data_IF_591550204430
#
_entry.id   IF_591550204430
#
_cell.length_a   1.000
_cell.length_b   1.000
_cell.length_c   1.000
_cell.angle_alpha   90.00
_cell.angle_beta   90.00
_cell.angle_gamma   90.00
#
_symmetry.space_group_name_H-M   'P 1'
#
loop_
_entity.id
_entity.type
_entity.pdbx_description
1 polymer ?
#
# COMPACT_ATOMS: atom_id res chain seq x y z
N UNK A 1 -4.36 10.94 -21.41
CA UNK A 1 -4.70 11.04 -20.22
C UNK A 1 -5.36 9.39 -19.69
N UNK A 2 -4.90 8.96 -18.40
CA UNK A 2 -5.46 7.72 -18.46
C UNK A 2 -7.36 7.64 -18.09
N UNK A 3 -7.63 6.49 -18.41
CA UNK A 3 -9.40 6.71 -18.61
C UNK A 3 -9.26 6.19 -16.96
N UNK A 4 -10.58 6.31 -16.17
CA UNK A 4 -11.03 6.05 -15.33
C UNK A 4 -11.39 4.22 -15.34
N UNK A 5 -10.61 3.79 -14.81
CA UNK A 5 -10.37 2.10 -13.96
C UNK A 5 -10.75 2.18 -12.73
N UNK A 6 -11.42 0.87 -12.95
CA UNK A 6 -12.11 -0.05 -11.50
C UNK A 6 -11.49 -1.35 -11.15
N UNK A 7 -11.19 -1.63 -9.99
CA UNK A 7 -10.39 -3.02 -9.65
C UNK A 7 -11.22 -4.05 -9.49
N UNK A 8 -11.30 -5.11 -10.47
CA UNK A 8 -11.98 -6.23 -10.79
C UNK A 8 -11.42 -7.30 -10.30
N UNK A 9 -11.89 -8.42 -9.53
CA UNK A 9 -11.53 -9.60 -9.32
C UNK A 9 -11.76 -10.74 -10.30
N UNK A 10 -10.11 -11.05 -10.47
CA UNK A 10 -9.94 -11.88 -11.73
C UNK A 10 -11.13 -13.21 -11.39
N UNK A 11 -11.52 -13.93 -10.11
CA UNK A 11 -12.42 -14.80 -10.05
C UNK A 11 -13.50 -14.35 -9.16
N UNK A 12 -14.11 -13.34 -10.22
CA UNK A 12 -15.40 -12.73 -9.87
C UNK A 12 -16.50 -14.16 -10.19
N UNK A 13 -16.91 -14.54 -11.52
CA UNK A 13 -17.64 -15.50 -11.88
C UNK A 13 -17.40 -17.09 -10.44
N UNK A 14 -16.35 -17.06 -9.89
CA UNK A 14 -16.50 -18.07 -8.91
C UNK A 14 -16.78 -17.69 -7.53
N UNK A 15 -16.66 -16.59 -7.62
CA UNK A 15 -17.50 -15.87 -5.86
C UNK A 15 -18.80 -16.48 -5.31
N UNK A 16 -18.86 -16.95 -4.23
CA UNK A 16 -20.14 -17.71 -3.62
C UNK A 16 -21.52 -16.80 -3.78
N UNK A 17 -21.19 -15.60 -3.64
CA UNK A 17 -22.44 -14.38 -4.15
C UNK A 17 -22.60 -14.32 -5.64
N UNK A 18 -22.02 -14.81 -6.59
CA UNK A 18 -21.94 -14.53 -7.91
C UNK A 18 -23.09 -15.88 -8.16
N UNK A 19 -21.96 -17.20 -7.42
CA UNK A 19 -23.02 -18.30 -7.90
C UNK A 19 -24.62 -18.49 -7.26
N UNK A 20 -24.75 -17.54 -6.06
CA UNK A 20 -26.05 -17.68 -5.75
C UNK A 20 -26.95 -16.95 -6.29
N UNK A 21 -26.61 -15.66 -7.29
CA UNK A 21 -27.16 -15.10 -8.30
C UNK A 21 -27.61 -15.72 -9.34
N UNK A 22 -26.51 -16.74 -10.06
CA UNK A 22 -27.10 -17.26 -10.85
C UNK A 22 -27.98 -18.60 -10.34
N UNK A 23 -27.91 -19.09 -9.22
CA UNK A 23 -28.56 -19.98 -8.71
C UNK A 23 -30.42 -19.20 -8.72
N UNK A 24 -30.46 -18.17 -7.91
CA UNK A 24 -31.76 -17.79 -7.71
C UNK A 24 -32.11 -17.44 -9.54
N UNK A 25 -31.78 -16.71 -10.53
CA UNK A 25 -31.69 -15.31 -11.64
C UNK A 25 -31.64 -16.94 -12.82
N UNK A 26 -31.19 -18.07 -12.72
CA UNK A 26 -31.01 -19.01 -13.86
C UNK A 26 -30.43 -18.36 -15.08
N UNK A 27 -30.32 -17.00 -14.77
CA UNK A 27 -28.97 -16.58 -15.84
C UNK A 27 -27.70 -16.84 -15.53
N UNK A 28 -26.81 -17.22 -17.13
CA UNK A 28 -25.26 -17.50 -17.17
C UNK A 28 -24.42 -16.79 -16.27
N UNK A 29 -23.51 -17.19 -15.74
CA UNK A 29 -22.34 -16.54 -14.70
C UNK A 29 -22.13 -15.42 -15.45
N UNK A 30 -22.20 -14.89 -17.17
CA UNK A 30 -21.26 -14.03 -17.70
C UNK A 30 -21.97 -13.27 -17.80
N UNK A 31 -23.65 -13.42 -17.94
CA UNK A 31 -24.32 -12.17 -18.15
C UNK A 31 -24.78 -11.49 -16.37
N UNK A 32 -24.62 -12.44 -15.65
CA UNK A 32 -24.46 -11.73 -13.81
C UNK A 32 -23.00 -11.06 -13.99
N UNK A 33 -22.10 -11.63 -13.92
CA UNK A 33 -20.95 -10.86 -14.22
C UNK A 33 -20.98 -9.39 -14.55
N UNK A 34 -21.20 -9.15 -15.36
CA UNK A 34 -21.42 -8.52 -16.91
C UNK A 34 -22.00 -7.05 -16.36
N UNK A 35 -23.06 -7.21 -15.59
CA UNK A 35 -23.83 -6.49 -14.90
C UNK A 35 -23.40 -6.07 -14.02
N UNK A 36 -23.11 -6.84 -13.06
CA UNK A 36 -22.03 -6.31 -11.84
C UNK A 36 -21.10 -5.30 -12.27
N UNK A 37 -20.45 -5.51 -13.60
CA UNK A 37 -19.47 -4.40 -14.03
C UNK A 37 -19.94 -3.66 -14.19
N UNK A 38 -20.85 -3.51 -15.07
CA UNK A 38 -21.73 -1.92 -15.65
C UNK A 38 -22.22 -1.26 -13.96
N UNK A 39 -22.95 -2.14 -13.31
CA UNK A 39 -23.44 -1.42 -11.94
C UNK A 39 -22.34 -0.80 -11.26
N UNK A 40 -21.25 -1.05 -11.16
CA UNK A 40 -19.79 -0.43 -10.68
C UNK A 40 -19.41 0.70 -11.70
N UNK A 41 -18.89 0.10 -12.79
CA UNK A 41 -18.85 1.56 -14.08
C UNK A 41 -19.39 2.53 -13.42
N UNK A 42 -21.07 2.20 -13.73
CA UNK A 42 -21.91 3.54 -13.54
C UNK A 42 -21.61 3.88 -12.37
N UNK A 43 -22.06 3.59 -11.22
CA UNK A 43 -21.61 3.90 -9.77
C UNK A 43 -20.36 4.97 -9.61
N UNK A 44 -18.93 4.43 -10.01
CA UNK A 44 -17.61 5.13 -10.22
C UNK A 44 -17.66 6.26 -10.59
N UNK A 45 -18.75 6.88 -11.82
CA UNK A 45 -19.10 8.02 -12.50
C UNK A 45 -19.91 8.75 -11.59
N UNK A 46 -21.07 7.87 -10.93
CA UNK A 46 -21.98 9.06 -10.55
C UNK A 46 -21.80 9.54 -9.18
N UNK A 47 -20.78 8.74 -8.52
CA UNK A 47 -20.68 8.63 -6.92
C UNK A 47 -19.87 8.73 -6.61
N UNK A 48 -19.34 9.77 -5.45
CA UNK A 48 -17.56 9.81 -4.61
C UNK A 48 -17.60 8.75 -3.78
N UNK A 49 -18.89 8.49 -2.49
CA UNK A 49 -18.84 8.11 -1.59
C UNK A 49 -19.89 6.53 -1.70
N UNK A 50 -20.03 6.66 -2.82
CA UNK A 50 -21.34 4.84 -2.92
C UNK A 50 -22.13 5.10 -2.68
N UNK A 51 -22.83 5.34 -2.20
CA UNK A 51 -24.36 5.84 -2.27
C UNK A 51 -25.42 6.79 -3.44
N UNK A 52 -26.02 6.06 -4.05
CA UNK A 52 -26.77 6.64 -5.44
C UNK A 52 -28.18 6.83 -4.94
N UNK A 53 -28.64 7.90 -5.63
CA UNK A 53 -30.33 8.08 -5.62
C UNK A 53 -30.68 6.93 -6.78
N UNK A 54 -31.03 5.64 -6.13
CA UNK A 54 -31.14 4.80 -7.47
C UNK A 54 -32.06 4.01 -6.65
N UNK A 55 -33.47 3.78 -7.65
CA UNK A 55 -34.78 2.33 -7.24
C UNK A 55 -33.68 1.51 -7.97
N UNK A 56 -33.97 0.06 -7.80
CA UNK A 56 -33.49 -1.23 -8.27
C UNK A 56 -34.53 -0.91 -10.06
N UNK A 57 -35.59 -0.18 -10.56
CA UNK A 57 -35.82 0.25 -11.42
C UNK A 57 -34.96 0.69 -12.29
N UNK A 58 -34.17 2.23 -11.55
CA UNK A 58 -33.54 2.96 -12.38
C UNK A 58 -32.38 2.12 -12.24
N UNK A 59 -31.55 1.46 -11.83
CA UNK A 59 -30.53 0.78 -11.96
C UNK A 59 -30.11 -0.23 -13.22
N UNK A 60 -32.09 -1.03 -13.28
CA UNK A 60 -32.02 -1.95 -14.13
C UNK A 60 -32.05 -1.17 -15.95
N UNK A 61 -32.67 0.24 -16.01
CA UNK A 61 -32.30 1.11 -16.78
C UNK A 61 -31.28 1.11 -17.21
N UNK A 62 -30.38 1.95 -16.11
CA UNK A 62 -29.12 1.89 -16.35
C UNK A 62 -28.07 1.31 -16.82
N UNK A 63 -28.13 0.07 -16.15
CA UNK A 63 -27.15 -1.19 -15.84
C UNK A 63 -27.47 -2.50 -16.95
N UNK A 64 -28.93 -2.43 -17.51
CA UNK A 64 -29.82 -3.67 -18.34
C UNK A 64 -30.09 -4.34 -16.77
N UNK A 65 -30.79 -5.53 -17.27
CA UNK A 65 -32.00 -6.18 -16.26
C UNK A 65 -32.75 -6.01 -16.14
N UNK A 66 -33.28 -6.87 -15.06
CA UNK A 66 -34.79 -6.45 -13.92
C UNK A 66 -34.80 -6.04 -13.15
N UNK A 67 -35.95 -5.70 -12.37
CA UNK A 67 -35.95 -5.29 -11.50
C UNK A 67 -35.54 -6.16 -10.09
N UNK A 68 -36.21 -7.27 -10.50
CA UNK A 68 -36.12 -8.65 -9.45
C UNK A 68 -34.80 -8.78 -9.35
N UNK A 69 -33.46 -8.69 -10.77
CA UNK A 69 -32.35 -9.13 -10.24
C UNK A 69 -31.51 -8.36 -9.71
N UNK A 70 -31.69 -7.08 -9.46
CA UNK A 70 -31.07 -5.42 -8.52
C UNK A 70 -31.76 -6.45 -6.82
N UNK A 71 -32.79 -6.77 -7.00
CA UNK A 71 -33.48 -6.94 -5.24
C UNK A 71 -32.27 -7.96 -5.15
N UNK A 72 -32.17 -8.99 -6.08
CA UNK A 72 -31.34 -10.62 -5.71
C UNK A 72 -29.93 -10.17 -5.46
N UNK A 73 -29.41 -9.01 -6.02
CA UNK A 73 -27.87 -8.50 -6.02
C UNK A 73 -27.73 -7.81 -4.63
N UNK A 74 -29.33 -7.38 -4.14
CA UNK A 74 -29.33 -6.71 -2.79
C UNK A 74 -29.59 -7.46 -1.23
N UNK A 75 -30.13 -8.49 -1.71
CA UNK A 75 -30.25 -9.55 -0.77
C UNK A 75 -28.59 -10.19 -0.67
N UNK A 76 -28.19 -10.32 -1.33
CA UNK A 76 -26.74 -11.28 -1.48
C UNK A 76 -25.73 -10.58 -0.32
N UNK A 77 -26.27 -8.99 -0.33
CA UNK A 77 -25.12 -8.21 0.33
C UNK A 77 -24.28 -7.65 -0.62
N UNK A 78 -24.13 -7.18 -1.72
CA UNK A 78 -23.56 -6.21 -2.69
C UNK A 78 -24.31 -4.90 -3.05
N UNK A 79 -25.21 -4.91 -2.43
CA UNK A 79 -26.44 -3.59 -2.74
C UNK A 79 -27.15 -3.96 -1.31
N UNK A 80 -27.44 -2.64 -1.27
CA UNK A 80 -28.26 -2.11 -0.46
C UNK A 80 -29.24 -0.98 -0.56
N UNK A 81 -30.64 -1.38 -0.73
CA UNK A 81 -31.53 -0.07 -0.63
C UNK A 81 -32.22 0.41 0.39
N UNK A 82 -32.26 1.83 0.34
CA UNK A 82 -32.59 2.77 1.39
C UNK A 82 -33.36 3.30 0.88
N UNK A 83 -34.92 3.02 0.38
CA UNK A 83 -35.65 3.78 -0.23
C UNK A 83 -35.21 4.08 -0.82
N UNK A 84 -35.47 5.64 -1.71
CA UNK A 84 -35.16 6.96 -2.59
C UNK A 84 -33.12 6.33 -2.93
N UNK A 85 -32.18 5.64 -2.33
CA UNK A 85 -30.89 5.68 -2.35
C UNK A 85 -30.67 4.05 -2.45
N UNK A 86 -29.48 3.69 -3.14
CA UNK A 86 -28.88 2.16 -3.17
C UNK A 86 -27.41 3.06 -2.94
N UNK A 87 -26.95 1.95 -2.16
CA UNK A 87 -25.68 2.19 -1.54
C UNK A 87 -24.98 0.83 -1.68
N UNK A 88 -23.40 0.79 -2.66
CA UNK A 88 -22.66 -0.36 -3.04
C UNK A 88 -22.08 -0.80 -1.44
N UNK A 89 -22.16 -2.08 -1.47
CA UNK A 89 -21.47 -2.21 -0.09
C UNK A 89 -19.99 -2.49 -0.29
N UNK A 90 -19.10 -2.31 0.62
CA UNK A 90 -17.77 -2.52 0.64
C UNK A 90 -17.03 -1.16 -0.16
N UNK A 91 -17.70 -0.38 -0.88
CA UNK A 91 -17.47 0.79 -1.45
C UNK A 91 -16.26 1.63 -1.11
N UNK A 92 -15.96 1.73 0.20
CA UNK A 92 -14.45 2.38 0.69
C UNK A 92 -13.41 1.59 0.55
N UNK A 93 -13.54 0.11 0.71
CA UNK A 93 -12.52 -0.41 0.40
C UNK A 93 -11.72 -0.67 -0.94
N UNK A 94 -12.54 -0.85 -2.09
CA UNK A 94 -12.39 -1.03 -3.24
C UNK A 94 -12.70 0.20 -4.63
N UNK A 95 -13.62 0.78 -4.26
CA UNK A 95 -13.73 1.75 -5.51
C UNK A 95 -13.31 3.20 -4.92
N UNK A 96 -13.41 3.73 -3.54
CA UNK A 96 -13.30 5.01 -2.99
C UNK A 96 -12.00 5.44 -3.93
N UNK A 97 -11.59 7.02 -4.16
CA UNK A 97 -10.81 7.51 -4.41
C UNK A 97 -9.57 6.95 -4.08
N UNK A 98 -9.37 6.82 -2.25
CA UNK A 98 -8.52 6.54 -1.71
C UNK A 98 -8.03 4.80 -1.33
N UNK A 99 -8.90 4.32 -1.85
CA UNK A 99 -8.40 2.81 -2.63
C UNK A 99 -7.91 2.64 -3.42
N UNK A 100 -8.45 3.43 -4.44
CA UNK A 100 -7.75 3.42 -5.84
C UNK A 100 -6.21 4.04 -5.81
N UNK A 101 -5.47 4.91 -5.17
CA UNK A 101 -4.87 5.26 -4.97
C UNK A 101 -3.81 4.25 -3.78
N UNK A 102 -4.18 3.91 -3.13
CA UNK A 102 -3.32 2.65 -2.31
C UNK A 102 -2.92 1.49 -3.39
N UNK A 103 -4.05 1.16 -4.07
CA UNK A 103 -3.73 0.29 -5.16
C UNK A 103 -3.09 0.66 -6.32
N UNK A 104 -2.79 1.40 -6.62
CA UNK A 104 -1.38 2.14 -7.29
C UNK A 104 -0.26 2.58 -6.63
N UNK A 105 -0.08 3.39 -5.60
CA UNK A 105 0.75 2.79 -5.11
C UNK A 105 1.61 1.77 -4.69
N UNK A 106 0.66 0.29 -4.38
CA UNK A 106 1.22 -0.76 -4.44
C UNK A 106 1.93 -1.23 -5.18
N UNK A 107 1.24 -1.34 -6.33
CA UNK A 107 1.70 -1.12 -7.75
C UNK A 107 3.21 -0.64 -8.15
N UNK A 108 2.89 0.78 -8.04
CA UNK A 108 4.49 1.15 -8.14
C UNK A 108 5.53 1.02 -7.42
N UNK A 109 5.43 0.48 -6.17
CA UNK A 109 6.11 -0.38 -5.00
C UNK A 109 6.72 -1.42 -5.46
N UNK A 110 5.26 -2.09 -5.82
CA UNK A 110 6.16 -3.63 -6.25
C UNK A 110 6.75 -3.53 -7.73
N UNK A 111 6.26 -2.36 -8.74
CA UNK A 111 7.01 -2.83 -10.05
C UNK A 111 8.39 -1.95 -9.30
N UNK A 112 8.70 -1.19 -8.41
CA UNK A 112 10.24 -0.64 -8.01
C UNK A 112 10.86 -1.78 -7.22
N UNK A 113 10.12 -2.32 -6.51
CA UNK A 113 10.89 -3.83 -6.00
C UNK A 113 11.12 -4.60 -7.07
N UNK A 114 10.16 -4.60 -7.79
CA UNK A 114 11.16 -6.15 -9.04
C UNK A 114 12.00 -5.58 -9.53
N UNK A 115 12.27 -3.91 -10.14
CA UNK A 115 13.44 -3.77 -10.80
C UNK A 115 14.80 -3.79 -10.10
N UNK A 116 14.46 -3.12 -8.39
CA UNK A 116 15.38 -3.47 -7.84
C UNK A 116 16.05 -5.06 -7.80
N UNK A 117 15.23 -6.29 -7.78
CA UNK A 117 15.65 -7.42 -7.46
C UNK A 117 16.54 -7.89 -8.74
N UNK A 118 16.04 -7.75 -10.08
CA UNK A 118 16.60 -7.77 -11.09
C UNK A 118 17.49 -6.72 -11.29
N UNK A 119 18.09 -5.40 -10.66
CA UNK A 119 18.86 -5.15 -10.52
C UNK A 119 19.92 -5.60 -9.66
N UNK A 120 19.80 -6.59 -8.40
CA UNK A 120 20.51 -7.17 -7.60
C UNK A 120 21.30 -8.62 -8.15
N UNK A 121 20.31 -9.32 -9.38
CA UNK A 121 20.70 -10.18 -9.74
C UNK A 121 21.56 -10.50 -10.89
N UNK A 122 21.85 -9.24 -11.37
CA UNK A 122 22.97 -8.84 -12.58
C UNK A 122 24.37 -8.37 -11.99
N UNK A 123 24.85 -9.18 -11.74
CA UNK A 123 26.55 -8.58 -10.86
C UNK A 123 27.26 -8.48 -12.67
N UNK A 124 27.10 -7.52 -13.53
CA UNK A 124 28.25 -7.88 -13.90
C UNK A 124 28.12 -5.95 -14.80
N UNK A 125 29.05 -5.16 -14.79
CA UNK A 125 29.57 -4.01 -15.18
C UNK A 125 29.77 -4.00 -16.59
N UNK A 126 28.53 -3.79 -17.20
CA UNK A 126 28.93 -2.83 -18.59
C UNK A 126 27.85 -1.58 -18.91
N UNK A 127 28.52 -0.80 -18.60
CA UNK A 127 28.10 0.20 -19.08
C UNK A 127 27.71 0.38 -20.28
N UNK A 128 25.99 0.29 -20.27
CA UNK A 128 25.38 0.83 -21.33
C UNK A 128 23.82 1.43 -21.25
N UNK A 129 24.16 2.55 -22.05
CA UNK A 129 23.00 3.82 -21.12
C UNK A 129 21.45 3.44 -21.09
N UNK A 130 21.26 3.63 -19.77
CA UNK A 130 19.71 3.93 -19.83
C UNK A 130 19.06 5.39 -19.98
N UNK A 131 18.86 5.31 -21.78
CA UNK A 131 18.13 6.02 -22.29
C UNK A 131 16.70 5.20 -22.23
N UNK A 132 15.80 5.47 -22.15
CA UNK A 132 14.38 5.13 -22.04
C UNK A 132 13.28 4.95 -20.59
N UNK A 133 13.22 5.52 -19.39
CA UNK A 133 12.05 6.33 -19.10
C UNK A 133 11.84 7.97 -18.87
N UNK A 134 12.19 8.72 -19.83
CA UNK A 134 11.97 10.00 -19.87
C UNK A 134 10.91 10.41 -21.26
N UNK A 135 10.14 9.48 -21.62
CA UNK A 135 8.50 9.92 -22.60
C UNK A 135 7.76 9.18 -22.17
N UNK A 136 6.89 10.35 -21.78
CA UNK A 136 5.35 10.86 -21.35
C UNK A 136 5.04 11.11 -19.94
N UNK A 137 6.37 12.11 -19.68
CA UNK A 137 5.40 13.58 -18.92
C UNK A 137 5.30 14.89 -19.32
N UNK A 138 5.19 14.92 -20.97
CA UNK A 138 5.08 16.52 -21.43
C UNK A 138 3.84 16.54 -22.43
N UNK A 139 2.78 16.74 -21.57
CA UNK A 139 1.87 17.53 -22.30
C UNK A 139 0.57 18.22 -21.72
N UNK A 140 1.14 19.39 -21.11
CA UNK A 140 0.92 20.33 -20.49
C UNK A 140 -0.31 21.46 -21.65
N UNK A 141 -1.77 21.08 -21.45
CA UNK A 141 -2.08 22.00 -22.66
C UNK A 141 -2.31 22.98 -21.68
N UNK A 142 -1.93 24.35 -22.64
CA UNK A 142 -2.41 25.49 -22.42
C UNK A 142 -4.31 26.04 -22.65
N UNK A 143 -3.99 26.43 -21.35
CA UNK A 143 -5.77 26.93 -21.21
C UNK A 143 -5.52 28.48 -21.26
N UNK A 144 -5.83 29.27 -22.22
CA UNK A 144 -5.87 30.62 -22.30
C UNK A 144 -7.33 30.80 -21.32
N UNK A 145 -7.15 31.97 -20.44
CA UNK A 145 -8.34 32.01 -20.05
C UNK A 145 -9.55 33.07 -20.64
N UNK A 146 -10.72 32.45 -20.72
CA UNK A 146 -11.92 33.31 -20.97
C UNK A 146 -12.00 34.61 -20.31
N UNK A 147 -12.58 35.62 -20.89
CA UNK A 147 -12.64 36.85 -20.40
C UNK A 147 -13.74 36.65 -18.91
N UNK A 148 -14.03 38.05 -18.55
CA UNK A 148 -14.47 38.08 -16.79
C UNK A 148 -16.47 37.77 -16.83
N UNK A 149 -16.54 37.56 -15.45
CA UNK A 149 -17.59 37.70 -15.12
C UNK A 149 -17.72 38.10 -13.68
N UNK A 150 -18.18 39.06 -13.00
CA UNK A 150 -17.99 39.81 -11.79
C UNK A 150 -18.99 39.31 -10.45
N UNK A 151 -18.03 38.70 -9.67
CA UNK A 151 -18.72 38.21 -8.72
C UNK A 151 -17.90 38.77 -7.03
N UNK A 152 -17.71 39.63 -6.56
CA UNK A 152 -17.64 40.28 -4.66
C UNK A 152 -16.42 39.02 -4.79
N UNK A 153 -15.25 40.37 -4.21
CA UNK A 153 -13.85 39.88 -3.28
C UNK A 153 -14.21 39.78 -1.75
N UNK A 154 -13.53 38.28 -1.10
CA UNK A 154 -13.23 38.51 0.00
C UNK A 154 -11.80 38.68 0.55
N UNK A 155 -10.83 39.28 1.19
CA UNK A 155 -10.00 40.23 1.52
C UNK A 155 -8.54 39.16 1.09
N UNK A 156 -7.69 39.19 0.42
CA UNK A 156 -6.37 38.97 0.37
C UNK A 156 -5.55 38.63 1.36
N UNK A 157 -5.37 37.35 2.15
CA UNK A 157 -4.00 37.40 3.11
C UNK A 157 -2.87 37.36 2.37
N UNK A 158 -2.21 38.17 1.88
CA UNK A 158 -0.77 38.21 1.14
C UNK A 158 0.06 36.84 1.47
N UNK A 159 0.46 35.66 1.11
CA UNK A 159 1.55 34.77 0.65
C UNK A 159 2.79 35.21 1.63
N UNK A 160 3.11 35.19 3.00
CA UNK A 160 4.60 35.39 3.61
C UNK A 160 5.24 34.57 2.34
N UNK A 161 6.62 35.10 2.17
CA UNK A 161 7.55 34.96 1.52
C UNK A 161 8.55 33.63 1.87
N UNK A 162 8.37 32.89 1.21
CA UNK A 162 9.34 31.51 0.98
C UNK A 162 11.17 31.68 1.77
N UNK A 163 10.88 31.49 3.17
CA UNK A 163 11.55 31.55 4.19
C UNK A 163 13.27 31.10 3.81
N UNK A 164 13.14 29.91 3.27
CA UNK A 164 14.75 28.97 2.72
C UNK A 164 14.81 28.97 1.25
N UNK A 165 16.63 29.27 0.90
CA UNK A 165 16.50 28.52 -0.48
C UNK A 165 17.83 28.41 -0.02
N UNK A 166 18.03 27.56 -1.28
CA UNK A 166 19.58 27.11 -1.57
C UNK A 166 20.15 27.49 -2.70
N UNK A 167 21.35 27.23 -2.65
CA UNK A 167 22.22 27.74 -3.97
C UNK A 167 23.65 27.09 -3.76
N UNK A 168 23.94 26.65 -5.30
CA UNK A 168 25.47 26.25 -5.14
C UNK A 168 26.45 26.69 -4.92
N UNK A 169 26.68 28.24 -4.95
CA UNK A 169 27.71 28.73 -4.73
C UNK A 169 27.58 29.30 -3.50
N UNK A 170 26.35 30.08 -2.79
CA UNK A 170 26.16 30.30 -1.64
C UNK A 170 25.75 29.30 -0.15
N UNK A 171 25.68 27.86 -0.62
CA UNK A 171 25.04 27.09 -0.18
C UNK A 171 23.55 27.71 0.39
N UNK A 172 23.43 27.32 1.89
CA UNK A 172 21.59 27.61 2.42
C UNK A 172 21.62 28.67 2.97
N UNK A 173 20.43 29.52 2.87
CA UNK A 173 20.51 30.70 2.83
C UNK A 173 18.66 30.93 3.44
N UNK A 174 18.33 31.80 4.53
CA UNK A 174 17.02 32.12 5.14
C UNK A 174 17.07 31.14 6.36
N UNK A 175 17.88 29.75 6.95
CA UNK A 175 17.86 29.49 7.96
C UNK A 175 17.75 30.75 8.87
N UNK A 176 16.83 30.78 9.57
CA UNK A 176 17.07 31.39 11.11
C UNK A 176 17.38 30.57 12.36
N UNK A 177 17.89 31.07 13.12
CA UNK A 177 18.10 30.62 15.03
C UNK A 177 17.21 29.42 15.31
N UNK A 178 16.01 30.53 15.44
CA UNK A 178 14.51 29.81 15.62
C UNK A 178 14.44 28.57 14.93
N UNK A 179 14.70 28.33 13.67
CA UNK A 179 14.63 27.19 12.73
C UNK A 179 16.17 25.99 13.06
N UNK A 180 17.19 26.79 13.66
CA UNK A 180 18.08 25.61 14.39
C UNK A 180 17.79 25.08 15.20
N UNK A 181 17.35 26.02 16.14
CA UNK A 181 16.76 25.13 17.67
C UNK A 181 15.25 24.55 17.58
N UNK A 182 14.34 24.66 16.43
CA UNK A 182 13.65 23.93 16.46
C UNK A 182 13.85 22.42 15.96
N UNK A 183 14.65 22.08 14.99
CA UNK A 183 15.49 21.24 14.32
C UNK A 183 16.61 20.30 15.12
N UNK A 184 17.36 21.18 15.95
CA UNK A 184 18.32 20.53 17.12
C UNK A 184 17.31 19.57 17.83
N UNK A 185 16.30 20.55 18.34
CA UNK A 185 15.22 19.57 19.06
C UNK A 185 14.73 18.43 18.94
N UNK A 186 14.02 19.17 17.36
CA UNK A 186 13.32 17.37 16.80
C UNK A 186 14.42 16.13 16.41
N UNK A 187 15.33 16.25 15.94
CA UNK A 187 16.16 15.57 15.84
C UNK A 187 17.64 15.81 16.47
N UNK A 188 17.71 14.43 17.67
CA UNK A 188 18.67 15.49 18.66
C UNK A 188 19.96 14.73 18.17
N UNK A 189 19.90 13.29 17.17
CA UNK A 189 21.04 12.41 16.97
C UNK A 189 21.75 12.83 15.93
N UNK A 190 20.87 14.10 15.10
CA UNK A 190 21.40 14.20 14.08
C UNK A 190 22.34 15.68 13.91
N UNK A 191 23.72 15.81 14.10
CA UNK A 191 24.52 17.14 14.37
C UNK A 191 23.94 18.33 12.93
N UNK A 192 23.26 19.25 13.20
CA UNK A 192 22.54 20.07 12.45
C UNK A 192 23.61 20.70 10.95
N UNK A 193 24.72 21.24 11.61
CA UNK A 193 25.32 21.76 10.65
C UNK A 193 26.43 20.87 10.27
N UNK A 194 26.65 19.44 10.96
CA UNK A 194 27.58 18.39 9.35
C UNK A 194 26.25 18.05 9.04
N UNK A 195 25.09 18.14 9.04
CA UNK A 195 23.93 17.60 8.22
C UNK A 195 23.48 18.58 7.13
N UNK A 196 23.81 19.52 7.12
CA UNK A 196 23.65 20.80 6.14
C UNK A 196 25.22 20.76 5.14
N UNK A 197 26.06 20.43 6.10
CA UNK A 197 26.98 20.83 5.05
C UNK A 197 26.67 19.52 3.73
N UNK A 198 26.64 18.09 4.72
CA UNK A 198 26.34 16.66 3.84
C UNK A 198 25.28 16.86 2.99
N UNK A 199 24.50 17.65 3.15
CA UNK A 199 23.19 17.96 2.07
C UNK A 199 23.63 18.88 1.02
N UNK A 200 24.60 19.70 1.60
CA UNK A 200 25.20 20.60 0.62
C UNK A 200 25.96 19.91 -0.61
N UNK A 201 26.67 19.27 -0.29
CA UNK A 201 27.67 18.28 -0.76
C UNK A 201 26.98 17.32 -1.81
N UNK A 202 25.98 16.79 -1.24
CA UNK A 202 24.77 15.89 -2.00
C UNK A 202 24.27 16.54 -3.11
N UNK A 203 23.92 18.00 -2.96
CA UNK A 203 22.93 18.72 -3.53
C UNK A 203 24.07 19.35 -4.91
N UNK A 204 25.27 19.90 -4.91
CA UNK A 204 26.19 19.47 -5.90
C UNK A 204 26.78 18.29 -6.58
N UNK A 205 26.23 17.34 -6.16
CA UNK A 205 26.49 16.24 -7.03
C UNK A 205 25.19 16.09 -7.39
N UNK A 206 24.14 16.33 -7.21
CA UNK A 206 22.86 15.98 -8.07
C UNK A 206 22.30 17.04 -8.41
N UNK A 207 22.38 17.82 -8.88
CA UNK A 207 22.12 19.01 -9.51
C UNK A 207 20.55 19.23 -9.79
N UNK A 208 20.29 17.68 -10.71
CA UNK A 208 18.96 17.58 -11.21
C UNK A 208 17.86 17.52 -9.97
N UNK A 209 18.18 17.47 -8.77
CA UNK A 209 17.68 17.15 -7.42
C UNK A 209 17.66 18.63 -6.35
N UNK A 210 18.28 19.72 -7.03
CA UNK A 210 18.38 20.97 -6.83
C UNK A 210 17.70 22.06 -6.84
N UNK A 211 16.32 21.82 -7.92
CA UNK A 211 15.32 22.32 -8.33
C UNK A 211 13.86 22.36 -7.37
N UNK A 212 14.47 22.62 -6.12
CA UNK A 212 12.92 22.35 -5.14
C UNK A 212 12.63 23.88 -5.12
N UNK A 213 11.13 23.46 -4.76
CA UNK A 213 10.70 25.00 -4.15
C UNK A 213 10.06 24.96 -2.55
N UNK A 214 10.34 23.83 -1.67
CA UNK A 214 10.41 23.69 -0.74
C UNK A 214 11.58 22.72 -0.02
N UNK A 215 12.24 23.53 0.01
CA UNK A 215 13.90 23.30 0.66
C UNK A 215 13.58 22.90 2.44
N UNK A 216 12.90 23.68 3.18
CA UNK A 216 12.63 22.97 4.89
C UNK A 216 12.02 21.64 4.75
N UNK A 217 11.11 21.60 4.06
CA UNK A 217 10.45 19.76 3.61
C UNK A 217 11.53 19.08 3.31
N UNK A 218 12.75 19.55 2.59
CA UNK A 218 13.71 18.84 2.39
C UNK A 218 14.45 18.74 3.63
N UNK A 219 15.11 19.56 4.20
CA UNK A 219 15.96 19.45 5.27
C UNK A 219 15.31 18.54 6.25
N UNK A 220 14.25 19.06 6.66
CA UNK A 220 13.57 17.81 7.73
C UNK A 220 13.35 16.23 7.32
N UNK A 221 13.21 15.67 5.99
CA UNK A 221 13.16 14.62 5.75
C UNK A 221 14.62 13.95 5.48
N UNK A 222 15.48 15.32 5.62
CA UNK A 222 17.50 14.50 5.38
C UNK A 222 17.41 14.20 6.76
N UNK A 223 17.49 14.96 8.11
CA UNK A 223 17.47 14.91 9.55
C UNK A 223 16.79 13.30 9.99
N UNK A 224 15.76 13.84 9.91
CA UNK A 224 14.80 12.05 10.21
C UNK A 224 15.29 10.88 9.42
N UNK A 225 15.84 11.29 8.62
CA UNK A 225 16.59 9.91 8.02
C UNK A 225 18.09 9.34 8.44
N UNK A 226 18.39 10.72 8.81
CA UNK A 226 20.10 10.56 9.65
C UNK A 226 19.57 10.29 10.87
N UNK A 227 18.47 10.30 11.84
CA UNK A 227 18.05 9.75 12.75
C UNK A 227 17.66 8.48 12.85
N UNK A 228 16.85 7.69 11.30
CA UNK A 228 16.61 6.89 11.65
C UNK A 228 17.52 5.54 11.49
N UNK A 229 18.69 6.03 10.74
CA UNK A 229 19.80 5.80 10.37
C UNK A 229 20.81 5.41 12.15
N UNK A 230 20.31 6.00 12.85
CA UNK A 230 21.60 6.07 14.09
C UNK A 230 22.20 7.27 14.27
N UNK A 231 21.78 8.05 13.49
CA UNK A 231 22.79 9.71 13.81
C UNK A 231 23.94 10.35 12.99
N UNK A 232 24.20 11.15 13.01
CA UNK A 232 25.80 11.60 13.09
C UNK A 232 26.80 11.17 13.61
N UNK A 233 26.51 11.44 14.87
CA UNK A 233 27.96 10.67 15.47
C UNK A 233 28.12 9.25 15.46
N UNK A 234 27.84 8.26 14.31
CA UNK A 234 27.90 6.79 14.85
C UNK A 234 29.76 6.83 14.92
N UNK A 235 30.24 6.14 15.84
CA UNK A 235 31.51 5.33 16.15
C UNK A 235 31.45 4.09 15.24
N UNK A 236 32.48 4.34 13.97
CA UNK A 236 32.51 3.50 12.45
C UNK A 236 32.77 1.99 12.89
N UNK A 237 31.32 1.28 12.83
CA UNK A 237 31.47 -0.14 13.09
C UNK A 237 30.50 -0.67 14.22
N UNK A 238 29.48 0.09 14.54
CA UNK A 238 28.17 -0.36 15.11
C UNK A 238 27.13 -0.42 14.65
N UNK A 239 26.84 -1.07 14.13
CA UNK A 239 25.37 -0.63 13.18
C UNK A 239 24.37 -0.74 14.78
N UNK A 240 23.29 -0.13 15.31
CA UNK A 240 21.99 -0.23 16.02
C UNK A 240 21.42 -2.13 15.73
N UNK A 241 21.21 -2.78 14.46
CA UNK A 241 20.86 -3.46 14.25
C UNK A 241 21.54 -4.90 14.06
N UNK A 242 22.80 -4.61 14.21
CA UNK A 242 23.25 -6.17 13.95
C UNK A 242 22.70 -7.04 14.96
N UNK A 243 21.33 -7.75 14.90
CA UNK A 243 20.80 -8.74 14.87
C UNK A 243 21.32 -9.98 14.43
N UNK A 244 22.36 -11.10 15.45
CA UNK A 244 22.98 -11.94 14.20
C UNK A 244 21.99 -12.55 13.54
N UNK A 245 22.40 -13.07 12.05
CA UNK A 245 21.55 -13.16 11.00
C UNK A 245 20.59 -14.57 11.89
N UNK A 246 19.01 -14.71 11.27
CA UNK A 246 18.18 -15.47 11.59
C UNK A 246 18.82 -17.04 11.56
N UNK A 247 18.96 -17.80 12.89
CA UNK A 247 19.14 -19.17 12.16
C UNK A 247 18.46 -19.61 11.48
N UNK A 248 19.21 -20.25 10.17
CA UNK A 248 18.47 -20.60 8.94
C UNK A 248 18.30 -22.16 9.43
N UNK A 249 16.98 -22.58 9.63
CA UNK A 249 16.09 -23.81 9.72
C UNK A 249 16.85 -24.86 9.31
N UNK A 250 17.95 -25.01 8.65
CA UNK A 250 18.49 -25.63 7.30
C UNK A 250 19.82 -26.41 8.66
N UNK A 251 19.93 -25.81 9.45
CA UNK A 251 21.44 -25.56 10.79
C UNK A 251 20.79 -26.43 11.69
N UNK A 252 19.46 -26.23 11.84
CA UNK A 252 18.74 -27.17 13.03
C UNK A 252 17.96 -28.72 12.37
N UNK A 253 17.93 -28.55 11.09
CA UNK A 253 17.34 -29.65 10.48
C UNK A 253 18.27 -31.12 10.33
N UNK A 254 18.07 -31.57 11.46
CA UNK A 254 18.45 -32.92 11.45
C UNK A 254 16.96 -34.16 11.20
N UNK A 255 17.42 -34.46 10.04
CA UNK A 255 16.09 -35.31 9.74
C UNK A 255 16.63 -36.51 10.11
N UNK A 256 15.61 -36.98 11.11
CA UNK A 256 15.40 -38.31 12.10
C UNK A 256 15.94 -39.30 11.24
N UNK A 257 17.09 -40.00 11.46
CA UNK A 257 17.54 -41.63 11.12
C UNK A 257 16.34 -42.14 10.30
N UNK A 258 16.46 -42.52 8.86
CA UNK A 258 14.99 -43.64 8.43
C UNK A 258 15.44 -45.05 9.75
N UNK A 259 14.47 -45.59 10.60
CA UNK A 259 14.81 -46.65 10.70
C UNK A 259 14.22 -47.79 10.05
N UNK A 260 14.38 -48.97 9.32
CA UNK A 260 14.00 -49.81 8.81
C UNK A 260 12.62 -50.33 9.69
N UNK A 261 11.80 -50.88 8.75
CA UNK A 261 11.00 -51.71 9.68
C UNK A 261 11.10 -52.36 10.44
N UNK A 262 11.77 -53.16 10.46
CA UNK A 262 12.36 -54.32 11.39
C UNK A 262 13.17 -53.42 13.19
N UNK A 263 13.88 -52.45 12.60
CA UNK A 263 14.03 -51.64 14.12
C UNK A 263 12.36 -50.63 14.55
N UNK A 264 11.54 -50.45 13.83
CA UNK A 264 10.24 -49.83 14.54
C UNK A 264 10.08 -50.82 14.70
N UNK A 265 9.60 -52.06 14.35
CA UNK A 265 8.88 -52.96 15.17
C UNK A 265 9.14 -53.76 16.13
N UNK A 266 10.85 -53.64 16.41
CA UNK A 266 11.08 -53.84 18.06
C UNK A 266 11.38 -52.78 18.65
N UNK A 267 10.82 -51.69 18.17
CA UNK A 267 10.79 -50.55 19.16
C UNK A 267 9.34 -50.77 19.73
N UNK A 268 8.23 -50.50 19.01
CA UNK A 268 6.80 -51.23 19.13
C UNK A 268 6.97 -51.90 20.07
N UNK A 269 6.95 -53.54 19.98
CA UNK A 269 7.45 -54.45 20.77
C UNK A 269 7.89 -54.09 22.32
N UNK A 270 9.03 -53.36 22.48
CA UNK A 270 9.58 -52.67 24.03
C UNK A 270 8.81 -51.67 24.54
N UNK A 271 7.79 -51.00 23.53
CA UNK A 271 6.95 -49.88 24.44
C UNK A 271 5.67 -50.88 24.95
N UNK A 272 4.93 -51.58 23.91
CA UNK A 272 4.20 -52.68 24.84
C UNK A 272 3.95 -52.58 26.31
N UNK A 273 3.44 -51.11 27.25
CA UNK A 273 3.60 -51.15 28.65
C UNK A 273 3.06 -53.03 29.68
N UNK A 274 4.01 -53.32 29.94
CA UNK A 274 3.01 -54.24 31.15
C UNK A 274 2.00 -54.07 31.82
N UNK A 275 0.90 -54.94 31.35
CA UNK A 275 -0.50 -54.48 32.40
C UNK A 275 -0.19 -54.92 33.86
N UNK A 276 -0.45 -53.83 34.29
CA UNK A 276 -0.79 -54.01 36.28
C UNK A 276 -2.10 -54.62 36.50
N UNK A 277 -1.79 -55.44 37.09
CA UNK A 277 -3.17 -56.85 37.69
C UNK A 277 -3.35 -55.33 38.91
N UNK A 278 -4.93 -55.04 39.14
CA UNK A 278 -4.97 -54.43 40.00
C UNK A 278 -5.11 -55.17 41.92
N UNK A 279 -4.53 -54.84 42.66
CA UNK A 279 -4.58 -55.24 43.72
C UNK A 279 -5.88 -55.04 44.49
N UNK A 280 -6.54 -55.92 45.06
CA UNK A 280 -7.59 -55.65 46.18
C UNK A 280 -6.80 -55.89 47.60
N UNK A 281 -7.56 -54.54 48.34
CA UNK A 281 -6.70 -54.90 50.04
C UNK A 281 -7.26 -53.64 50.12
N UNK A 282 -7.92 -53.51 51.36
CA UNK A 282 -8.10 -52.09 52.68
C UNK A 282 -8.70 -51.01 52.76
N UNK A 283 -9.94 -51.29 52.97
CA UNK A 283 -10.88 -50.70 53.60
C UNK A 283 -11.48 -51.26 55.01
N UNK A 284 -10.86 -51.28 55.94
CA UNK A 284 -11.20 -51.42 57.01
C UNK A 284 -10.53 -50.77 58.37
N UNK A 285 -11.56 -49.85 59.23
CA UNK A 285 -11.86 -49.51 60.06
C UNK A 285 -11.07 -48.10 59.99
N UNK A 286 -10.79 -47.50 60.83
CA UNK A 286 -12.62 -47.12 62.11
C UNK A 286 -12.53 -45.31 62.11
#
# INVERSE_FOLDING_TARGET
MAGEWIPIDCNLGTKPEVLELVDVTGLPVEVVGWRLIQLWSWASMNTADGTIRATASRIATACGGDEAFWLAVARVGWLRFDGPNATVEGWEKRFSRAAKARMEDARRKAAARAVRLLSEKCPEKTGLQERTIQEKRGQEKEILPAAPVPASKPAARSPAKPVVSWSADAGWDGITAADRSEWAAAYPGAVLDRELAKATAWLKANPKRAGRRNWRRFIVGWLQRCQDKGGTDREPGRRPDDKPPPKSWRDEYRPAPYRTPKESAALAASMKLTEETPNASSRSGS
#
